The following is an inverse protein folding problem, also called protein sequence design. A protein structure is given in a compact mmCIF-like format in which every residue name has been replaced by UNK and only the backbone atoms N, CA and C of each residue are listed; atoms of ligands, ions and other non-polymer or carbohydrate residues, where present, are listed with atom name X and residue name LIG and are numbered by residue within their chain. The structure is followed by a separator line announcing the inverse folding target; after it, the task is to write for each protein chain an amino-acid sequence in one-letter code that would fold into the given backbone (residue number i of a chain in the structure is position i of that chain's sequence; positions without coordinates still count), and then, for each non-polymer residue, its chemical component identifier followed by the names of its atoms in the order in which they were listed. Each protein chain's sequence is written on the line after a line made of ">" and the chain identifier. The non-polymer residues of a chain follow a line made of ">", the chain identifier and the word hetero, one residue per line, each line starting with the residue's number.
data_IF_186798415695
#
_entry.id   IF_186798415695
#
_cell.length_a   1.000
_cell.length_b   1.000
_cell.length_c   1.000
_cell.angle_alpha   90.00
_cell.angle_beta   90.00
_cell.angle_gamma   90.00
#
_symmetry.space_group_name_H-M   'P 1'
#
loop_
_entity.id
_entity.type
_entity.pdbx_description
1 polymer ?
#
# COMPACT_ATOMS: atom_id res chain seq x y z
N UNK A 1 -16.26 -2.40 1.62
CA UNK A 1 -14.96 -2.86 2.09
C UNK A 1 -13.87 -3.00 0.94
N UNK A 2 -13.01 -2.36 1.19
CA UNK A 2 -11.40 -2.36 0.43
C UNK A 2 -10.59 -3.34 0.16
N UNK A 3 -10.19 -3.91 -0.61
CA UNK A 3 -9.46 -4.80 -0.78
C UNK A 3 -8.17 -4.25 -1.11
N UNK A 4 -6.91 -4.95 -0.80
CA UNK A 4 -5.53 -4.34 -0.77
C UNK A 4 -5.34 -4.23 -2.50
N UNK A 5 -5.02 -3.16 -3.17
CA UNK A 5 -4.74 -3.08 -4.07
C UNK A 5 -3.38 -2.50 -4.57
N UNK A 6 -2.59 -3.04 -5.77
CA UNK A 6 -1.56 -2.96 -6.15
C UNK A 6 -1.44 -2.12 -7.25
N UNK A 7 -0.82 -0.76 -7.22
CA UNK A 7 -0.52 0.22 -8.17
C UNK A 7 0.86 1.32 -7.98
N UNK A 8 0.79 0.95 -9.52
CA UNK A 8 2.33 1.04 -10.39
C UNK A 8 2.02 2.31 -11.48
N UNK A 9 2.93 3.23 -10.88
CA UNK A 9 3.43 4.32 -11.97
C UNK A 9 3.99 4.44 -13.13
N UNK A 10 4.77 4.94 -14.12
CA UNK A 10 4.86 5.29 -15.22
C UNK A 10 6.47 4.95 -15.05
N UNK A 11 7.07 5.44 -13.50
CA UNK A 11 8.22 4.92 -13.40
C UNK A 11 8.58 3.75 -12.41
N UNK A 12 7.71 2.66 -12.78
CA UNK A 12 7.88 1.59 -11.77
C UNK A 12 7.63 1.69 -10.54
N UNK A 13 7.50 2.71 -9.89
CA UNK A 13 6.94 2.63 -8.25
C UNK A 13 6.15 1.70 -7.93
N UNK A 14 6.38 0.87 -7.17
CA UNK A 14 4.79 -0.02 -6.74
C UNK A 14 4.58 0.67 -5.47
N UNK A 15 3.21 0.66 -5.27
CA UNK A 15 2.61 0.92 -3.80
C UNK A 15 1.63 -0.07 -3.59
N UNK A 16 0.54 -0.09 -2.82
CA UNK A 16 -0.42 -0.84 -2.12
C UNK A 16 -1.17 0.00 -1.44
N UNK A 17 -2.20 0.40 -2.20
CA UNK A 17 -3.76 1.03 -1.46
C UNK A 17 -3.61 -0.21 -0.45
N UNK A 18 -4.17 -0.06 0.67
CA UNK A 18 -4.39 -0.47 1.97
C UNK A 18 -5.74 -0.15 2.76
N UNK A 19 -6.05 1.26 2.71
CA UNK A 19 -7.48 1.65 3.46
C UNK A 19 -7.59 2.45 2.69
N UNK A 20 -9.19 3.36 3.42
CA UNK A 20 -9.74 4.37 3.23
C UNK A 20 -9.25 5.25 4.80
N UNK A 21 -9.36 7.19 4.22
CA UNK A 21 -9.18 7.79 5.61
C UNK A 21 -9.69 8.88 4.94
N UNK A 22 -11.52 8.77 5.23
CA UNK A 22 -12.29 9.89 4.71
C UNK A 22 -12.06 9.97 3.46
N UNK A 23 -12.16 11.35 2.60
CA UNK A 23 -11.55 11.21 1.13
C UNK A 23 -10.36 10.45 0.39
N UNK A 24 -9.38 10.26 1.12
CA UNK A 24 -8.32 9.90 1.45
C UNK A 24 -8.17 8.36 0.59
N UNK A 25 -7.08 7.60 0.62
CA UNK A 25 -6.58 6.88 0.46
C UNK A 25 -5.31 6.44 1.37
N UNK A 26 -5.22 5.27 2.33
CA UNK A 26 -3.89 5.15 3.00
C UNK A 26 -2.99 4.28 1.79
N UNK A 27 -1.70 4.63 1.75
CA UNK A 27 -1.20 3.61 0.59
C UNK A 27 0.85 3.60 1.09
N UNK A 28 0.69 2.27 1.26
CA UNK A 28 2.28 2.03 1.38
C UNK A 28 3.44 2.18 -0.09
N UNK A 29 4.22 3.32 0.17
CA UNK A 29 4.63 3.20 -0.46
C UNK A 29 6.28 3.92 0.01
N UNK A 30 7.38 3.25 -1.21
CA UNK A 30 8.92 3.81 -0.24
C UNK A 30 8.49 5.48 -0.31
N UNK A 31 9.24 6.06 1.00
CA UNK A 31 9.52 7.37 0.57
C UNK A 31 11.12 7.83 1.04
N UNK A 32 11.27 8.21 1.96
CA UNK A 32 12.88 8.85 2.44
C UNK A 32 13.92 7.57 2.97
N UNK A 33 13.72 6.33 1.90
CA UNK A 33 14.39 5.21 2.04
C UNK A 33 13.98 4.40 2.93
N UNK A 34 12.62 4.21 3.22
CA UNK A 34 11.64 3.21 3.75
C UNK A 34 10.14 3.02 3.62
N UNK A 35 9.97 2.24 3.30
CA UNK A 35 8.60 2.02 3.07
C UNK A 35 7.52 2.60 4.40
N UNK A 36 6.31 3.34 4.22
CA UNK A 36 5.70 4.19 5.15
C UNK A 36 4.07 3.83 4.67
N UNK A 37 3.34 4.50 5.17
CA UNK A 37 1.76 4.59 5.23
C UNK A 37 1.72 6.11 5.46
N UNK A 38 1.32 6.42 3.90
CA UNK A 38 0.89 7.47 3.36
C UNK A 38 -1.07 8.28 2.84
N UNK A 39 -1.25 9.59 3.50
CA UNK A 39 -2.75 9.25 3.24
C UNK A 39 -2.49 10.60 1.83
N UNK A 40 -3.34 10.11 0.73
CA UNK A 40 -3.00 10.39 -0.32
C UNK A 40 -4.71 10.74 -1.01
N UNK A 41 -4.96 11.56 -1.82
CA UNK A 41 -6.14 11.75 -2.77
C UNK A 41 -6.14 11.13 -3.87
N UNK A 42 -7.42 10.63 -4.04
CA UNK A 42 -7.12 9.77 -5.64
C UNK A 42 -6.71 10.79 -6.59
N UNK A 43 -7.33 12.12 -6.37
CA UNK A 43 -6.27 12.79 -7.17
C UNK A 43 -5.21 12.99 -7.24
N UNK A 44 -4.68 12.97 -6.44
CA UNK A 44 -3.20 12.96 -6.22
C UNK A 44 -2.31 11.77 -6.68
N UNK A 45 -3.32 10.47 -6.26
CA UNK A 45 -2.62 9.29 -6.82
C UNK A 45 -2.41 8.91 -8.55
N UNK A 46 -3.95 10.18 -9.29
CA UNK A 46 -3.93 9.73 -10.53
C UNK A 46 -2.73 10.60 -11.39
N UNK A 47 -2.49 12.76 -10.64
CA UNK A 47 -1.44 12.88 -11.49
C UNK A 47 -0.19 12.51 -11.14
N UNK A 48 0.13 11.39 -10.31
CA UNK A 48 1.41 10.46 -9.99
C UNK A 48 1.48 9.82 -11.12
N UNK A 49 0.45 9.85 -12.04
CA UNK A 49 0.55 8.54 -13.26
C UNK A 49 0.26 6.83 -12.39
N UNK A 50 -0.08 6.89 -11.46
CA UNK A 50 -0.58 5.68 -10.82
C UNK A 50 -1.74 5.12 -11.70
N UNK A 51 -1.87 3.80 -12.07
CA UNK A 51 -2.57 2.70 -12.24
C UNK A 51 -2.59 1.53 -11.58
N UNK A 52 -3.72 0.75 -11.30
CA UNK A 52 -3.95 -0.32 -10.89
C UNK A 52 -3.10 -1.41 -11.76
N UNK A 53 -2.32 -1.87 -10.68
CA UNK A 53 -1.91 -3.37 -11.55
C UNK A 53 -2.59 -5.13 -10.94
N UNK A 54 -2.68 -5.34 -11.91
CA UNK A 54 -3.23 -7.20 -11.73
C UNK A 54 -2.04 -7.98 -10.74
N UNK A 55 -0.76 -7.22 -10.08
CA UNK A 55 -0.02 -7.72 -9.53
C UNK A 55 -0.36 -7.95 -7.69
N UNK A 56 -0.06 -9.49 -7.80
CA UNK A 56 -0.68 -9.79 -6.31
C UNK A 56 -0.49 -8.97 -5.02
N UNK A 57 -1.25 -8.63 -4.87
CA UNK A 57 -0.89 -7.93 -3.35
C UNK A 57 -0.66 -8.57 -2.40
N UNK A 58 -0.66 -10.15 -2.05
CA UNK A 58 -0.09 -10.90 -1.31
C UNK A 58 1.61 -10.83 -1.47
N UNK A 59 2.05 -10.93 -3.08
CA UNK A 59 2.75 -11.00 -3.31
C UNK A 59 3.90 -9.36 -3.34
N UNK A 60 3.08 -8.61 -3.43
CA UNK A 60 3.36 -7.50 -3.18
C UNK A 60 3.88 -7.10 -1.94
N UNK A 61 2.89 -7.65 -0.60
CA UNK A 61 3.55 -7.55 0.93
C UNK A 61 4.86 -7.92 1.10
N UNK A 62 4.73 -9.66 0.65
CA UNK A 62 5.98 -10.38 0.97
C UNK A 62 7.23 -9.56 0.13
N UNK A 63 7.06 -9.59 -0.96
CA UNK A 63 8.25 -8.81 -1.77
C UNK A 63 8.36 -7.65 -0.40
N UNK A 64 7.49 -6.82 -0.02
CA UNK A 64 8.19 -5.54 0.36
C UNK A 64 8.77 -5.60 2.16
N UNK A 65 8.16 -6.84 2.75
CA UNK A 65 8.50 -7.62 3.83
C UNK A 65 9.89 -7.89 3.76
N UNK A 66 10.18 -8.28 3.38
CA UNK A 66 11.44 -9.08 2.50
C UNK A 66 12.79 -7.98 1.92
N UNK A 67 12.04 -6.93 1.70
CA UNK A 67 12.98 -6.03 1.05
C UNK A 67 14.13 -5.17 2.04
N UNK A 68 15.15 -4.50 1.74
CA UNK A 68 15.92 -4.33 2.35
C UNK A 68 15.94 -2.99 1.91
N UNK A 69 14.89 -1.84 2.54
CA UNK A 69 14.62 -1.04 2.66
C UNK A 69 13.91 -1.17 3.71
N UNK A 70 13.88 -0.41 4.86
CA UNK A 70 13.43 -0.13 6.29
C UNK A 70 11.79 -0.42 6.21
N UNK A 71 11.09 -0.85 6.73
CA UNK A 71 9.89 -0.75 7.05
C UNK A 71 9.18 0.16 8.06
N UNK A 72 8.39 0.97 7.85
CA UNK A 72 7.84 1.73 9.38
C UNK A 72 6.86 0.71 10.02
N UNK A 73 6.97 0.61 11.62
CA UNK A 73 6.07 -0.30 12.38
C UNK A 73 4.40 0.17 11.90
N UNK A 74 3.87 0.89 11.04
CA UNK A 74 2.23 0.67 10.84
C UNK A 74 2.36 0.43 9.25
N UNK A 75 3.47 0.43 8.13
CA UNK A 75 3.70 -0.32 7.26
C UNK A 75 4.10 -1.55 7.24
N UNK A 76 4.50 -2.27 8.17
CA UNK A 76 4.51 -3.52 8.72
C UNK A 76 3.16 -4.49 8.72
N UNK A 77 2.57 -3.77 9.81
CA UNK A 77 1.39 -4.47 10.09
C UNK A 77 0.27 -4.61 9.15
N UNK A 78 0.26 -3.83 8.53
CA UNK A 78 -0.76 -3.59 6.90
C UNK A 78 -0.09 -4.72 5.65
N UNK A 79 1.21 -4.72 5.67
CA UNK A 79 2.47 -6.05 4.61
C UNK A 79 1.95 -7.42 5.43
N UNK A 80 1.89 -7.81 6.97
CA UNK A 80 1.52 -8.76 7.62
C UNK A 80 0.58 -8.79 7.52
N UNK A 81 -0.85 -8.60 7.55
CA UNK A 81 -2.16 -9.13 6.96
C UNK A 81 -2.10 -8.93 5.73
N UNK A 82 -1.74 -8.41 4.83
CA UNK A 82 -1.75 -8.64 3.39
C UNK A 82 -1.30 -10.20 3.27
N UNK A 83 0.39 -10.22 3.20
CA UNK A 83 0.98 -11.46 3.09
C UNK A 83 0.18 -12.67 3.93
N UNK A 84 -0.34 -12.36 5.12
CA UNK A 84 -0.86 -13.57 5.75
C UNK A 84 -3.07 -13.82 4.96
N UNK A 85 -3.09 -13.69 3.75
CA UNK A 85 -4.20 -13.22 3.69
C UNK A 85 -5.50 -13.29 4.43
N UNK A 86 -4.96 -13.03 5.36
CA UNK A 86 -5.89 -12.52 6.61
C UNK A 86 -6.54 -10.87 6.38
N UNK A 87 -6.34 -10.27 5.17
CA UNK A 87 -6.84 -9.30 4.76
C UNK A 87 -8.60 -9.32 4.43
N UNK A 88 -9.31 -9.70 5.79
CA UNK A 88 -10.61 -9.82 5.59
C UNK A 88 -11.49 -8.27 6.27
N UNK A 89 -10.56 -7.24 7.17
CA UNK A 89 -11.00 -6.48 7.79
C UNK A 89 -11.43 -4.82 7.25
N UNK A 90 -12.45 -4.47 7.23
CA UNK A 90 -13.10 -3.49 7.71
C UNK A 90 -11.80 -2.55 8.59
N UNK A 91 -10.76 -2.24 8.56
CA UNK A 91 -10.11 -1.96 9.44
C UNK A 91 -10.49 -0.11 9.40
N UNK A 92 -11.75 -0.28 10.50
CA UNK A 92 -12.39 0.97 11.19
C UNK A 92 -11.41 1.49 11.84
N UNK A 93 -10.98 2.80 11.55
CA UNK A 93 -9.78 3.91 12.33
C UNK A 93 -10.53 4.43 13.24
N UNK A 94 -10.70 4.18 14.90
CA UNK A 94 -10.80 4.78 15.51
C UNK A 94 -9.62 5.62 15.81
#
# INVERSE_FOLDING_TARGET
>A
MLQPTVIINQHRNTAIIVATRGKNLLVIKLGKGKLTVTSISLENIKLQGYMISNYSPKLAAQSYLQHGAGVSEKAKQYLEKIASGKFSDSLVFS
#
